data_IF_773279806420
#
_entry.id   IF_773279806420
#
_cell.length_a   1.000
_cell.length_b   1.000
_cell.length_c   1.000
_cell.angle_alpha   90.00
_cell.angle_beta   90.00
_cell.angle_gamma   90.00
#
_symmetry.space_group_name_H-M   'P 1'
#
loop_
_entity.id
_entity.type
_entity.pdbx_description
1 polymer ?
#
# COMPACT_ATOMS: atom_id res chain seq x y z
N UNK A 1 10.44 4.78 -4.76
CA UNK A 1 10.82 4.70 -5.99
C UNK A 1 11.14 5.48 -7.21
N UNK A 2 11.95 6.06 -7.96
CA UNK A 2 11.42 6.92 -9.29
C UNK A 2 11.05 5.96 -10.03
N UNK A 3 10.61 6.47 -11.50
CA UNK A 3 10.31 5.85 -12.38
C UNK A 3 10.88 5.29 -13.28
N UNK A 4 12.37 5.78 -13.01
CA UNK A 4 13.75 4.95 -13.65
C UNK A 4 13.67 4.00 -13.07
N UNK A 5 13.71 3.64 -11.76
CA UNK A 5 14.10 2.70 -10.89
C UNK A 5 13.19 1.19 -10.64
N UNK A 6 12.04 2.17 -11.07
CA UNK A 6 10.76 0.90 -11.55
C UNK A 6 11.46 0.33 -12.94
N UNK A 7 11.24 0.88 -13.78
CA UNK A 7 11.84 0.65 -14.96
C UNK A 7 12.68 -0.61 -14.81
N UNK A 8 13.77 0.43 -14.09
CA UNK A 8 14.73 -1.02 -14.40
C UNK A 8 14.85 -2.42 -13.50
N UNK A 9 14.05 -2.07 -12.40
CA UNK A 9 13.58 -3.32 -12.01
C UNK A 9 12.69 -4.52 -12.54
N UNK A 10 11.38 -3.77 -13.01
CA UNK A 10 10.94 -4.62 -14.13
C UNK A 10 11.30 -4.96 -15.28
N UNK A 11 12.25 -4.59 -15.18
CA UNK A 11 13.13 -5.04 -16.50
C UNK A 11 13.90 -6.48 -16.19
N UNK A 12 14.76 -6.00 -15.15
CA UNK A 12 15.45 -7.25 -14.66
C UNK A 12 14.47 -8.28 -13.92
N UNK A 13 13.38 -8.03 -13.89
CA UNK A 13 12.51 -9.15 -13.54
C UNK A 13 11.72 -9.97 -14.47
N UNK A 14 11.34 -9.31 -15.52
CA UNK A 14 11.77 -9.89 -16.64
C UNK A 14 12.72 -10.59 -17.45
N UNK A 15 14.14 -10.39 -17.08
CA UNK A 15 14.99 -11.39 -17.56
C UNK A 15 15.51 -12.23 -16.63
N UNK A 16 14.59 -12.32 -15.46
CA UNK A 16 15.08 -13.49 -14.50
C UNK A 16 13.90 -14.13 -14.18
N UNK A 17 14.75 -15.64 -13.57
CA UNK A 17 13.72 -16.69 -13.71
C UNK A 17 12.68 -16.86 -12.47
N UNK A 18 11.85 -16.51 -13.34
CA UNK A 18 10.07 -16.35 -12.46
C UNK A 18 10.39 -16.97 -11.36
N UNK A 19 10.03 -18.98 -11.59
CA UNK A 19 10.15 -19.59 -10.17
C UNK A 19 11.20 -19.07 -9.11
N UNK A 20 11.98 -18.16 -9.06
CA UNK A 20 13.05 -18.00 -8.17
C UNK A 20 13.24 -16.95 -7.31
N UNK A 21 11.71 -15.69 -8.10
CA UNK A 21 11.11 -14.44 -7.47
C UNK A 21 9.84 -14.54 -7.37
N UNK A 22 8.55 -16.07 -7.11
CA UNK A 22 7.59 -16.49 -7.15
C UNK A 22 7.10 -16.23 -5.27
N UNK A 23 8.11 -16.17 -4.32
CA UNK A 23 7.58 -15.91 -3.42
C UNK A 23 8.02 -14.92 -2.71
N UNK A 24 8.70 -13.70 -3.50
CA UNK A 24 8.94 -12.86 -3.37
C UNK A 24 7.57 -11.40 -3.60
N UNK A 25 7.22 -11.94 -4.78
CA UNK A 25 6.48 -11.81 -5.35
C UNK A 25 4.85 -12.05 -4.76
N UNK A 26 4.78 -13.42 -4.12
CA UNK A 26 3.17 -13.52 -3.89
C UNK A 26 2.99 -13.01 -2.11
N UNK A 27 4.38 -12.64 -1.77
CA UNK A 27 4.51 -11.91 -0.42
C UNK A 27 4.11 -10.00 -0.62
N UNK A 28 4.69 -9.84 -2.02
CA UNK A 28 4.82 -8.51 -2.00
C UNK A 28 3.17 -8.22 -2.37
N UNK A 29 2.09 -9.19 -3.00
CA UNK A 29 0.58 -9.30 -3.07
C UNK A 29 -0.26 -9.40 -1.65
N UNK A 30 0.41 -10.32 -1.12
CA UNK A 30 -0.52 -10.32 0.27
C UNK A 30 -0.09 -8.52 1.28
N UNK A 31 0.91 -8.66 0.84
CA UNK A 31 1.63 -6.98 1.75
C UNK A 31 0.55 -6.17 1.35
N UNK A 32 0.32 -6.17 0.04
CA UNK A 32 -0.77 -5.05 -1.10
C UNK A 32 -1.64 -4.82 -0.30
N UNK A 33 -2.48 -6.09 0.03
CA UNK A 33 -4.04 -6.32 0.53
C UNK A 33 -4.00 -5.65 1.57
N UNK A 34 -3.21 -6.48 3.15
CA UNK A 34 -3.01 -5.74 4.40
C UNK A 34 -2.90 -4.10 4.07
N UNK A 35 -1.61 -3.68 3.52
CA UNK A 35 -2.30 -2.18 3.40
C UNK A 35 -2.94 -1.54 3.32
N UNK A 36 -3.72 -2.24 2.08
CA UNK A 36 -5.09 -1.55 1.67
C UNK A 36 -6.33 -1.63 3.00
N UNK A 37 -6.19 -2.34 3.38
CA UNK A 37 -6.79 -2.62 4.74
C UNK A 37 -6.67 -1.80 5.93
N UNK A 38 -5.25 -1.61 5.95
CA UNK A 38 -4.91 -0.70 7.09
C UNK A 38 -5.34 0.96 6.95
N UNK A 39 -5.37 1.17 5.46
CA UNK A 39 -5.15 2.51 4.79
C UNK A 39 -6.89 2.85 5.29
N UNK A 40 -7.74 1.63 4.72
CA UNK A 40 -9.09 2.04 4.90
C UNK A 40 -9.57 2.29 6.57
N UNK A 41 -9.06 1.36 7.27
CA UNK A 41 -9.11 1.72 8.64
C UNK A 41 -8.72 2.91 9.16
N UNK A 42 -7.54 3.48 8.97
CA UNK A 42 -7.38 4.74 8.77
C UNK A 42 -7.91 6.02 8.77
N UNK A 43 -8.45 5.83 7.30
CA UNK A 43 -9.21 6.61 6.43
C UNK A 43 -10.38 7.03 7.47
N UNK A 44 -11.01 5.63 8.01
CA UNK A 44 -12.26 5.84 8.70
C UNK A 44 -12.21 6.38 10.19
N UNK A 45 -10.93 5.97 10.57
CA UNK A 45 -10.36 6.75 11.72
C UNK A 45 -10.19 8.36 12.17
N UNK A 46 -10.07 8.44 11.00
CA UNK A 46 -9.59 10.14 10.21
C UNK A 46 -10.48 10.65 10.38
N UNK A 47 -11.89 10.33 9.15
CA UNK A 47 -12.88 10.59 9.18
C UNK A 47 -13.71 10.53 10.23
N UNK A 48 -14.14 9.59 11.55
CA UNK A 48 -14.79 9.73 12.40
C UNK A 48 -14.05 10.77 13.80
N UNK A 49 -12.73 11.22 13.39
CA UNK A 49 -11.98 12.08 14.54
C UNK A 49 -12.37 13.66 14.07
N UNK A 50 -12.25 13.99 12.83
CA UNK A 50 -12.91 14.87 12.02
C UNK A 50 -14.37 15.26 12.30
N UNK A 51 -15.27 14.76 12.49
CA UNK A 51 -16.52 14.85 13.08
C UNK A 51 -16.66 14.85 14.57
N UNK A 52 -16.21 14.24 15.28
CA UNK A 52 -16.02 14.63 16.89
C UNK A 52 -15.67 16.07 16.74
N UNK A 53 -14.18 16.06 15.90
CA UNK A 53 -13.68 17.46 16.16
C UNK A 53 -14.66 18.68 16.00
N UNK A 54 -15.63 18.54 14.75
CA UNK A 54 -16.76 19.57 14.56
C UNK A 54 -17.33 19.74 15.15
N UNK A 55 -18.13 18.40 16.35
CA UNK A 55 -19.07 18.74 17.03
C UNK A 55 -18.77 19.69 18.35
N UNK A 56 -17.44 19.60 18.69
CA UNK A 56 -17.27 19.86 19.66
C UNK A 56 -16.48 21.54 19.97
N UNK A 57 -16.68 21.86 18.48
CA UNK A 57 -16.38 23.34 18.34
C UNK A 57 -17.73 24.54 18.39
N UNK A 58 -19.01 24.04 17.87
CA UNK A 58 -20.71 24.03 17.65
C UNK A 58 -21.36 24.25 18.64
N UNK A 59 -20.89 23.60 19.84
CA UNK A 59 -21.30 23.57 21.40
C UNK A 59 -20.02 24.48 22.39
#
# INVERSE_FOLDING_TARGET
MKEEDKKAFLEDFRKSEISKKLDMWYFALEQEMIWGEILSEMSDIAQIQSVKKNQVIEE
#
